data_IF_322897426411
#
_entry.id   IF_322897426411
#
_cell.length_a   1.000
_cell.length_b   1.000
_cell.length_c   1.000
_cell.angle_alpha   90.00
_cell.angle_beta   90.00
_cell.angle_gamma   90.00
#
_symmetry.space_group_name_H-M   'P 1'
#
loop_
_entity.id
_entity.type
_entity.pdbx_description
1 polymer ?
#
# COMPACT_ATOMS: atom_id res chain seq x y z
N UNK A 1 -17.72 31.94 -4.40
CA UNK A 1 -17.48 30.70 -4.81
C UNK A 1 -16.40 30.20 -4.36
N UNK A 2 -16.58 29.49 -3.69
CA UNK A 2 -15.37 28.14 -2.53
C UNK A 2 -14.45 27.71 -3.79
N UNK A 3 -13.35 27.82 -3.73
CA UNK A 3 -12.24 26.90 -4.76
C UNK A 3 -12.89 25.36 -4.47
N UNK A 4 -12.50 24.39 -5.32
CA UNK A 4 -12.95 23.29 -5.31
C UNK A 4 -11.72 22.58 -4.09
N UNK A 5 -11.60 22.31 -3.03
CA UNK A 5 -10.82 21.51 -2.37
C UNK A 5 -9.92 20.79 -3.77
N UNK A 6 -8.58 20.70 -3.68
CA UNK A 6 -7.66 19.34 -4.57
C UNK A 6 -8.37 18.38 -4.35
N UNK A 7 -8.29 17.77 -5.67
CA UNK A 7 -9.33 16.30 -5.85
C UNK A 7 -7.65 15.33 -5.12
N UNK A 8 -7.82 14.51 -3.78
CA UNK A 8 -7.00 13.74 -3.24
C UNK A 8 -6.52 12.42 -4.29
N UNK A 9 -5.66 12.27 -4.57
CA UNK A 9 -5.30 11.12 -5.15
C UNK A 9 -6.40 9.95 -5.32
N UNK A 10 -7.45 9.73 -5.79
CA UNK A 10 -8.13 8.30 -5.33
C UNK A 10 -7.50 7.24 -5.67
N UNK A 11 -6.21 6.32 -5.54
CA UNK A 11 -6.03 4.99 -5.40
C UNK A 11 -7.44 4.35 -6.06
N UNK A 12 -6.92 3.46 -7.13
CA UNK A 12 -7.83 2.16 -7.84
C UNK A 12 -8.01 0.76 -6.62
N UNK A 13 -8.72 0.36 -6.97
CA UNK A 13 -8.47 -1.20 -6.21
C UNK A 13 -7.71 -2.21 -6.54
N UNK A 14 -6.80 -1.66 -8.21
CA UNK A 14 -6.08 -2.39 -8.68
C UNK A 14 -4.65 -1.70 -8.71
N UNK A 15 -4.38 -0.72 -8.40
CA UNK A 15 -3.47 0.50 -8.01
C UNK A 15 -2.94 -0.54 -6.39
N UNK A 16 -3.70 -0.56 -5.57
CA UNK A 16 -3.91 -1.55 -4.12
C UNK A 16 -2.69 -2.59 -4.21
N UNK A 17 -3.65 -3.27 -5.66
CA UNK A 17 -2.69 -4.89 -5.46
C UNK A 17 -1.28 -4.76 -5.99
N UNK A 18 -0.92 -3.79 -6.91
CA UNK A 18 0.18 -3.35 -7.59
C UNK A 18 1.33 -3.08 -6.26
N UNK A 19 0.98 -2.34 -5.40
CA UNK A 19 1.05 -1.92 -4.43
C UNK A 19 1.43 -3.04 -3.28
N UNK A 20 0.65 -3.78 -3.47
CA UNK A 20 0.81 -5.10 -2.20
C UNK A 20 1.70 -6.03 -3.03
N UNK A 21 2.10 -6.37 -4.26
CA UNK A 21 2.89 -7.00 -4.87
C UNK A 21 4.06 -6.39 -5.30
N UNK A 22 4.64 -4.83 -4.76
CA UNK A 22 5.34 -4.24 -4.32
C UNK A 22 6.32 -4.31 -3.18
N UNK A 23 5.13 -4.47 -2.19
CA UNK A 23 6.02 -4.40 -0.76
C UNK A 23 5.74 -6.11 -0.72
N UNK A 24 5.44 -7.01 -1.05
CA UNK A 24 5.53 -8.31 -1.02
C UNK A 24 6.91 -8.68 -1.42
N UNK A 25 7.19 -8.16 -2.78
CA UNK A 25 8.83 -8.49 -3.08
C UNK A 25 9.84 -7.37 -2.15
N UNK A 26 9.74 -6.69 -2.05
CA UNK A 26 10.86 -5.87 -0.83
C UNK A 26 11.24 -6.88 0.11
N UNK A 27 9.49 -6.95 0.59
CA UNK A 27 9.97 -8.16 2.14
C UNK A 27 10.36 -9.48 1.65
N UNK A 28 10.69 -10.16 0.64
CA UNK A 28 11.27 -10.90 0.36
C UNK A 28 12.75 -10.70 -0.25
N UNK A 29 13.07 -9.58 -0.52
CA UNK A 29 14.76 -9.12 -0.64
C UNK A 29 15.18 -8.76 0.38
N UNK A 30 14.33 -8.18 1.94
CA UNK A 30 14.83 -7.64 2.73
C UNK A 30 14.32 -8.39 4.49
N UNK A 31 14.54 -9.58 4.17
CA UNK A 31 13.85 -10.50 5.22
C UNK A 31 14.58 -9.69 6.83
N UNK A 32 15.60 -9.95 6.58
CA UNK A 32 16.82 -10.19 8.31
C UNK A 32 16.35 -8.30 8.75
N UNK A 33 15.98 -7.36 7.83
CA UNK A 33 15.97 -5.77 8.71
C UNK A 33 14.77 -6.08 9.73
N UNK A 34 15.61 -4.76 10.63
CA UNK A 34 14.20 -4.69 11.57
C UNK A 34 12.69 -4.21 10.95
N UNK A 35 13.51 -2.91 10.10
CA UNK A 35 12.37 -2.63 9.22
C UNK A 35 11.23 -3.33 8.77
N UNK A 36 11.41 -4.35 8.28
CA UNK A 36 10.56 -5.11 7.72
C UNK A 36 9.29 -5.40 7.98
N UNK A 37 9.46 -5.38 9.29
CA UNK A 37 7.88 -5.53 10.32
C UNK A 37 6.98 -4.50 9.82
N UNK A 38 7.68 -3.48 9.48
CA UNK A 38 6.81 -1.97 8.81
C UNK A 38 6.00 -2.35 8.19
N UNK A 39 6.75 -2.95 6.68
CA UNK A 39 6.27 -3.48 5.61
C UNK A 39 5.44 -4.60 5.43
N UNK A 40 5.39 -5.74 6.42
CA UNK A 40 4.64 -7.04 6.97
C UNK A 40 3.61 -6.11 7.43
N UNK A 41 3.29 -5.08 8.00
CA UNK A 41 2.26 -4.26 8.72
C UNK A 41 1.33 -3.30 7.14
N UNK A 42 2.39 -3.27 6.63
CA UNK A 42 1.55 -2.52 5.17
C UNK A 42 1.10 -3.38 4.34
N UNK A 43 2.13 -4.85 4.42
CA UNK A 43 1.42 -5.75 3.20
C UNK A 43 -0.18 -6.28 3.65
N UNK A 44 -0.40 -6.15 5.00
CA UNK A 44 -1.50 -6.98 5.63
C UNK A 44 -2.68 -5.39 5.50
N UNK A 45 -2.60 -4.73 5.65
CA UNK A 45 -3.48 -3.15 5.56
C UNK A 45 -3.44 -3.23 4.07
N UNK A 46 -2.87 -3.45 3.18
CA UNK A 46 -3.25 -3.43 1.93
C UNK A 46 -4.16 -4.43 1.20
N UNK A 47 -3.90 -5.78 1.46
CA UNK A 47 -5.01 -6.68 1.26
C UNK A 47 -6.26 -6.52 1.90
N UNK A 48 -6.91 -5.97 2.91
CA UNK A 48 -7.83 -5.41 4.09
C UNK A 48 -8.55 -4.23 2.69
N UNK A 49 -7.63 -3.34 1.84
CA UNK A 49 -8.20 -2.82 1.13
C UNK A 49 -8.71 -2.76 0.29
N UNK A 50 -7.96 -3.96 -0.80
CA UNK A 50 -8.41 -4.28 -1.96
C UNK A 50 -9.28 -4.97 -1.74
N UNK A 51 -10.09 -6.03 -1.01
CA UNK A 51 -11.04 -7.28 -1.16
C UNK A 51 -12.20 -6.18 -0.12
N UNK A 52 -12.66 -4.99 -0.18
CA UNK A 52 -13.91 -4.78 0.03
C UNK A 52 -14.55 -3.81 -0.80
#
# INVERSE_FOLDING_TARGET
MSEPTRARAVLSTEDFKLIREAVLFYLRAHEDVPESIKFSNLYHRLGSAAGR
#
